data_IF_302264688456
#
_entry.id   IF_302264688456
#
_cell.length_a   1.000
_cell.length_b   1.000
_cell.length_c   1.000
_cell.angle_alpha   90.00
_cell.angle_beta   90.00
_cell.angle_gamma   90.00
#
_symmetry.space_group_name_H-M   'P 1'
#
loop_
_entity.id
_entity.type
_entity.pdbx_description
1 polymer ?
#
# COMPACT_ATOMS: atom_id res chain seq x y z
N UNK A 1 2.21 -38.09 -9.38
CA UNK A 1 1.01 -37.23 -9.69
C UNK A 1 -0.14 -38.20 -9.58
N UNK A 2 -1.44 -38.37 -8.67
CA UNK A 2 -2.31 -39.08 -8.79
C UNK A 2 -3.39 -38.10 -9.53
N UNK A 3 -4.02 -39.35 -10.64
CA UNK A 3 -4.94 -38.83 -11.53
C UNK A 3 -6.84 -38.67 -10.90
N UNK A 4 -7.22 -37.22 -10.72
CA UNK A 4 -8.23 -36.72 -10.03
C UNK A 4 -9.81 -37.41 -10.87
N UNK A 5 -9.54 -37.66 -11.86
CA UNK A 5 -10.54 -37.87 -13.25
C UNK A 5 -10.74 -38.91 -13.34
N UNK A 6 -11.97 -39.22 -12.25
CA UNK A 6 -12.70 -40.38 -12.48
C UNK A 6 -13.98 -40.06 -13.01
N UNK A 7 -14.82 -40.44 -13.63
CA UNK A 7 -16.00 -40.66 -14.53
C UNK A 7 -16.95 -40.12 -13.78
N UNK A 8 -16.87 -40.50 -12.63
CA UNK A 8 -18.07 -39.79 -11.53
C UNK A 8 -17.45 -38.32 -10.84
N UNK A 9 -16.48 -37.72 -10.92
CA UNK A 9 -15.98 -36.65 -10.53
C UNK A 9 -16.41 -35.38 -11.87
N UNK A 10 -16.16 -35.62 -13.04
CA UNK A 10 -16.40 -35.28 -14.35
C UNK A 10 -18.26 -34.56 -14.07
N UNK A 11 -18.81 -35.17 -13.09
CA UNK A 11 -20.12 -34.94 -13.04
C UNK A 11 -20.34 -33.86 -12.18
N UNK A 12 -19.53 -33.66 -10.83
CA UNK A 12 -19.24 -32.75 -10.24
C UNK A 12 -18.73 -31.67 -10.57
N UNK A 13 -18.16 -31.68 -11.25
CA UNK A 13 -17.08 -30.50 -11.66
C UNK A 13 -17.73 -29.74 -12.54
N UNK A 14 -18.84 -30.66 -13.73
CA UNK A 14 -19.63 -29.72 -13.92
C UNK A 14 -20.83 -29.20 -13.35
N UNK A 15 -21.44 -29.68 -12.34
CA UNK A 15 -22.28 -29.23 -11.49
C UNK A 15 -21.83 -27.85 -10.51
N UNK A 16 -20.57 -28.23 -10.06
CA UNK A 16 -20.09 -27.17 -9.74
C UNK A 16 -20.01 -25.58 -11.06
N UNK A 17 -19.25 -25.85 -12.28
CA UNK A 17 -19.12 -24.80 -12.42
C UNK A 17 -20.64 -23.94 -13.21
N UNK A 18 -21.43 -24.83 -13.04
CA UNK A 18 -23.14 -24.23 -13.86
C UNK A 18 -23.32 -23.61 -12.33
N UNK A 19 -22.89 -23.91 -10.87
CA UNK A 19 -23.55 -23.37 -9.71
C UNK A 19 -22.54 -21.88 -9.69
N UNK A 20 -21.29 -22.12 -10.06
CA UNK A 20 -20.18 -20.80 -9.86
C UNK A 20 -21.06 -19.97 -11.02
N UNK A 21 -21.24 -20.32 -12.11
CA UNK A 21 -21.87 -19.32 -13.39
C UNK A 21 -22.59 -18.47 -12.81
N UNK A 22 -23.74 -18.92 -11.84
CA UNK A 22 -25.13 -18.66 -11.75
C UNK A 22 -24.91 -17.01 -10.30
N UNK A 23 -23.73 -17.78 -9.45
CA UNK A 23 -23.32 -16.68 -8.71
C UNK A 23 -22.95 -15.31 -9.61
N UNK A 24 -22.02 -15.72 -10.89
CA UNK A 24 -21.64 -14.22 -10.90
C UNK A 24 -22.37 -13.25 -12.01
N UNK A 25 -23.78 -14.01 -12.49
CA UNK A 25 -24.62 -13.17 -12.87
C UNK A 25 -25.43 -12.18 -11.69
N UNK A 26 -25.58 -12.52 -10.73
CA UNK A 26 -26.11 -11.24 -9.67
C UNK A 26 -25.04 -9.83 -9.23
N UNK A 27 -23.80 -9.46 -10.22
CA UNK A 27 -23.31 -8.54 -9.55
C UNK A 27 -23.08 -7.64 -10.88
N UNK A 28 -23.58 -7.47 -11.48
CA UNK A 28 -23.80 -6.38 -12.63
C UNK A 28 -24.77 -5.35 -13.01
N UNK A 29 -25.09 -4.52 -11.73
CA UNK A 29 -26.17 -3.16 -11.63
C UNK A 29 -25.99 -2.30 -10.48
N UNK A 30 -24.74 -1.56 -11.09
CA UNK A 30 -24.64 -0.23 -10.64
C UNK A 30 -24.67 0.83 -11.59
N UNK A 31 -25.59 1.64 -11.97
CA UNK A 31 -25.63 2.44 -13.12
C UNK A 31 -24.71 3.75 -12.62
N UNK A 32 -23.71 4.04 -13.13
CA UNK A 32 -22.62 5.34 -12.90
C UNK A 32 -24.03 6.48 -13.12
N UNK A 33 -24.11 7.37 -12.45
CA UNK A 33 -24.70 8.86 -12.76
C UNK A 33 -23.59 9.64 -13.27
N UNK A 34 -23.70 10.35 -14.44
CA UNK A 34 -22.68 11.21 -15.04
C UNK A 34 -23.13 12.23 -13.89
N UNK A 35 -22.40 12.94 -13.15
CA UNK A 35 -22.14 14.25 -12.61
C UNK A 35 -21.80 14.48 -13.82
N UNK A 36 -22.35 15.99 -13.97
CA UNK A 36 -21.35 17.25 -14.94
C UNK A 36 -20.79 17.98 -13.58
N UNK A 37 -19.41 17.39 -13.27
CA UNK A 37 -18.77 18.60 -12.88
C UNK A 37 -18.72 19.99 -13.29
N UNK A 38 -19.31 20.78 -12.65
CA UNK A 38 -19.57 21.92 -12.81
C UNK A 38 -18.51 22.68 -12.17
N UNK A 39 -17.54 22.80 -12.41
CA UNK A 39 -16.45 23.92 -11.76
C UNK A 39 -16.52 24.74 -11.09
N UNK A 40 -16.37 24.97 -9.71
CA UNK A 40 -17.14 26.00 -8.92
C UNK A 40 -15.68 27.12 -9.32
N UNK A 41 -16.66 27.76 -9.69
CA UNK A 41 -16.20 29.35 -9.73
C UNK A 41 -15.33 29.56 -8.26
N UNK A 42 -13.74 29.63 -8.11
CA UNK A 42 -13.01 30.02 -7.40
C UNK A 42 -14.01 31.49 -6.66
N UNK A 43 -14.51 30.97 -5.27
CA UNK A 43 -14.70 32.30 -4.50
C UNK A 43 -13.68 32.83 -3.95
N UNK A 44 -13.35 33.73 -4.50
CA UNK A 44 -12.53 34.44 -4.40
C UNK A 44 -12.71 34.89 -2.32
N UNK A 45 -12.50 33.88 -1.16
CA UNK A 45 -13.00 34.81 -0.02
C UNK A 45 -11.64 35.54 0.62
N UNK A 46 -12.02 36.65 0.74
CA UNK A 46 -10.96 37.89 1.17
C UNK A 46 -10.19 37.22 2.26
N UNK A 47 -8.70 37.43 1.76
CA UNK A 47 -7.58 37.12 2.48
C UNK A 47 -8.06 37.39 3.95
N UNK A 48 -7.80 36.63 4.63
CA UNK A 48 -8.05 37.22 6.26
C UNK A 48 -6.97 37.12 6.67
N UNK A 49 -6.04 38.30 6.86
CA UNK A 49 -4.66 38.29 7.36
C UNK A 49 -4.61 37.78 8.90
N UNK A 50 -3.64 36.72 8.67
CA UNK A 50 -3.27 35.84 9.67
C UNK A 50 -3.06 37.18 11.17
N UNK A 51 -4.71 36.87 11.72
CA UNK A 51 -4.38 37.59 13.43
C UNK A 51 -3.50 36.61 13.95
N UNK A 52 -2.48 36.78 14.36
CA UNK A 52 -1.48 36.07 15.16
C UNK A 52 -2.37 35.59 16.61
N UNK A 53 -3.46 34.96 16.81
CA UNK A 53 -3.64 34.51 17.97
C UNK A 53 -2.29 33.77 18.26
N UNK A 54 -1.98 34.09 18.92
CA UNK A 54 -0.52 33.78 20.05
C UNK A 54 -1.79 32.67 20.97
N UNK A 55 -2.08 30.98 20.06
CA UNK A 55 -1.98 29.92 20.74
C UNK A 55 -1.04 29.61 21.27
N UNK A 56 -0.30 29.93 22.52
CA UNK A 56 0.65 29.49 23.25
C UNK A 56 0.92 28.30 23.22
N UNK A 57 1.31 27.77 22.42
CA UNK A 57 1.65 26.08 22.15
C UNK A 57 2.24 25.82 23.27
N UNK A 58 1.49 24.98 24.12
CA UNK A 58 2.04 24.66 25.39
C UNK A 58 3.23 23.60 24.67
N UNK A 59 4.25 24.17 24.85
CA UNK A 59 5.71 23.18 24.20
C UNK A 59 5.63 21.64 24.90
N UNK A 60 5.17 20.58 24.08
CA UNK A 60 4.71 19.12 24.80
C UNK A 60 5.88 19.07 25.46
N UNK A 61 5.50 18.27 26.73
CA UNK A 61 6.56 18.21 27.82
C UNK A 61 7.06 16.91 27.33
N UNK A 62 7.66 16.49 26.33
CA UNK A 62 8.50 15.26 25.50
C UNK A 62 9.03 14.52 26.36
N UNK A 63 9.04 13.20 26.86
CA UNK A 63 9.85 12.55 27.84
C UNK A 63 10.76 12.31 26.72
N UNK A 64 12.14 12.71 26.87
CA UNK A 64 13.20 12.84 26.02
C UNK A 64 13.61 11.02 25.58
N UNK A 65 12.88 10.16 26.21
CA UNK A 65 12.83 8.89 25.50
C UNK A 65 11.86 7.74 25.20
N UNK A 66 11.05 8.93 24.66
CA UNK A 66 9.53 8.11 24.07
C UNK A 66 9.36 7.38 22.90
N UNK A 67 10.69 7.60 22.24
CA UNK A 67 11.43 7.66 20.56
C UNK A 67 11.87 5.89 21.45
N UNK A 68 12.68 6.10 22.50
CA UNK A 68 13.49 4.47 22.64
C UNK A 68 12.21 3.71 23.18
N UNK A 69 11.76 4.07 23.89
CA UNK A 69 10.15 2.96 24.39
C UNK A 69 9.06 2.52 23.35
N UNK A 70 9.20 3.33 22.16
CA UNK A 70 8.46 2.89 21.36
C UNK A 70 9.28 2.06 19.90
N UNK A 71 10.10 2.36 20.12
CA UNK A 71 11.16 2.07 19.05
C UNK A 71 10.78 0.48 18.74
N UNK A 72 10.75 -0.24 19.35
CA UNK A 72 10.05 -1.63 19.68
C UNK A 72 8.98 -2.18 18.69
N UNK A 73 7.90 -1.18 19.54
CA UNK A 73 6.29 -1.53 18.64
C UNK A 73 6.65 -0.35 17.38
N UNK A 74 7.35 0.19 16.64
CA UNK A 74 7.68 1.01 15.77
C UNK A 74 8.31 -0.34 14.84
N UNK A 75 9.68 -0.81 14.87
CA UNK A 75 10.79 -1.79 14.32
C UNK A 75 9.45 -3.51 13.91
N UNK A 76 8.61 -3.90 14.75
CA UNK A 76 7.92 -4.97 14.90
C UNK A 76 7.00 -4.21 13.64
N UNK A 77 6.51 -3.72 12.99
CA UNK A 77 5.74 -2.95 12.11
C UNK A 77 6.86 -2.56 10.59
N UNK A 78 7.56 -1.69 11.01
CA UNK A 78 8.28 -0.97 10.21
C UNK A 78 9.77 -1.80 10.23
N UNK A 79 10.07 -2.33 10.25
CA UNK A 79 11.59 -3.20 10.27
C UNK A 79 12.59 -2.14 9.56
N UNK A 80 12.32 -1.40 8.64
CA UNK A 80 12.71 -0.97 8.18
C UNK A 80 12.65 0.72 8.18
N UNK A 81 11.99 0.96 9.32
CA UNK A 81 12.03 2.45 10.24
C UNK A 81 13.42 3.59 9.69
N UNK A 82 14.41 2.76 10.09
CA UNK A 82 15.50 4.31 10.09
C UNK A 82 15.98 4.38 8.70
N UNK A 83 15.64 3.28 7.70
CA UNK A 83 16.37 3.53 6.13
C UNK A 83 15.21 3.97 5.31
N UNK A 84 14.62 3.93 5.18
CA UNK A 84 13.31 4.57 4.64
C UNK A 84 12.42 6.00 4.96
N UNK A 85 12.51 6.78 3.82
CA UNK A 85 12.16 6.72 2.44
C UNK A 85 14.00 6.63 1.77
N UNK A 86 13.65 5.47 1.06
CA UNK A 86 14.81 4.91 0.44
C UNK A 86 15.05 5.55 -1.06
N UNK A 87 15.98 6.32 -2.23
CA UNK A 87 16.28 6.44 -3.33
C UNK A 87 17.51 6.11 -4.31
N UNK A 88 17.45 6.18 -5.05
CA UNK A 88 18.34 5.61 -6.27
C UNK A 88 18.19 6.27 -7.44
N UNK A 89 19.09 6.00 -8.57
CA UNK A 89 18.69 6.59 -9.85
C UNK A 89 17.60 5.37 -10.16
N UNK A 90 17.84 3.98 -9.84
CA UNK A 90 16.84 3.38 -10.64
C UNK A 90 15.84 2.87 -9.61
N UNK A 91 15.37 3.17 -8.57
CA UNK A 91 14.24 2.98 -7.79
C UNK A 91 13.76 4.08 -6.44
N UNK A 92 12.64 4.39 -5.74
CA UNK A 92 12.56 4.67 -4.74
C UNK A 92 11.85 3.44 -3.76
N UNK A 93 11.97 3.51 -2.44
CA UNK A 93 11.27 2.53 -1.65
C UNK A 93 10.92 3.07 -0.99
N UNK A 94 9.64 3.23 0.22
CA UNK A 94 9.11 3.94 1.25
C UNK A 94 7.53 3.02 1.66
N UNK A 95 6.95 3.28 3.03
CA UNK A 95 5.96 2.40 3.63
C UNK A 95 4.64 2.87 3.18
N UNK A 96 4.11 2.29 2.19
CA UNK A 96 2.49 2.65 2.85
C UNK A 96 1.50 2.32 3.93
N UNK A 97 2.10 1.29 4.46
CA UNK A 97 1.33 0.76 5.25
C UNK A 97 2.24 -0.55 6.17
N UNK A 98 2.05 -0.79 7.54
CA UNK A 98 2.86 -1.62 8.30
C UNK A 98 2.92 -2.70 7.62
N UNK A 99 4.11 -3.02 7.36
CA UNK A 99 4.78 -4.70 6.48
C UNK A 99 4.37 -4.27 5.62
N UNK A 100 3.73 -3.01 4.35
CA UNK A 100 3.59 -2.86 3.10
C UNK A 100 4.63 -1.71 2.22
N UNK A 101 5.24 -2.27 2.03
CA UNK A 101 6.24 -1.50 0.70
C UNK A 101 5.67 -1.18 -0.26
N UNK A 102 6.21 0.12 -0.87
CA UNK A 102 5.75 0.79 -2.06
C UNK A 102 7.16 0.70 -2.88
N UNK A 103 7.65 0.25 -4.21
CA UNK A 103 8.74 0.57 -5.02
C UNK A 103 8.13 1.14 -5.71
N UNK A 104 9.11 2.15 -6.08
CA UNK A 104 8.77 3.05 -7.80
C UNK A 104 9.90 3.00 -8.34
N UNK A 105 9.66 2.40 -9.91
CA UNK A 105 11.35 2.04 -10.92
C UNK A 105 10.98 3.19 -11.70
N UNK A 106 11.62 3.54 -12.36
CA UNK A 106 11.23 4.03 -14.06
C UNK A 106 11.22 2.71 -15.15
N UNK A 107 11.62 2.18 -14.87
CA UNK A 107 11.55 0.58 -15.33
C UNK A 107 11.47 -0.83 -14.48
N UNK A 108 10.29 -1.64 -14.57
CA UNK A 108 10.18 -2.61 -13.38
C UNK A 108 11.23 -4.24 -14.23
N UNK A 109 12.02 -4.41 -14.10
CA UNK A 109 12.63 -5.65 -14.63
C UNK A 109 12.90 -6.81 -13.37
N UNK A 110 13.08 -7.62 -13.46
CA UNK A 110 13.97 -8.30 -13.03
C UNK A 110 14.79 -8.10 -11.83
N UNK A 111 15.88 -7.55 -12.65
CA UNK A 111 17.08 -7.16 -12.01
C UNK A 111 17.15 -6.29 -10.95
N UNK A 112 16.30 -5.09 -11.53
CA UNK A 112 15.88 -4.01 -10.46
C UNK A 112 15.17 -4.30 -9.19
N UNK A 113 14.21 -5.00 -9.49
CA UNK A 113 13.37 -6.08 -8.22
C UNK A 113 14.21 -6.82 -7.40
N UNK A 114 15.06 -7.45 -8.12
CA UNK A 114 16.29 -8.41 -7.18
C UNK A 114 17.14 -7.26 -6.85
N UNK A 115 17.47 -6.49 -6.83
CA UNK A 115 18.31 -5.23 -6.42
C UNK A 115 17.46 -4.94 -5.07
N UNK A 116 16.19 -4.74 -5.06
CA UNK A 116 15.34 -4.23 -3.88
C UNK A 116 15.55 -5.44 -2.88
N UNK A 117 15.13 -6.40 -2.71
CA UNK A 117 15.12 -7.54 -2.07
C UNK A 117 16.66 -7.82 -1.32
N UNK A 118 17.49 -7.64 -2.79
CA UNK A 118 18.97 -7.38 -2.19
C UNK A 118 19.13 -6.53 -0.99
N UNK A 119 19.13 -5.39 -0.87
CA UNK A 119 18.97 -4.08 -0.43
C UNK A 119 17.92 -4.39 0.65
N UNK A 120 16.75 -4.81 0.77
CA UNK A 120 16.15 -5.15 2.06
C UNK A 120 16.65 -5.49 3.13
N UNK A 121 17.28 -6.84 2.32
CA UNK A 121 18.45 -8.09 2.98
C UNK A 121 19.71 -7.60 3.62
N UNK A 122 20.23 -6.52 2.65
CA UNK A 122 21.59 -6.01 3.30
C UNK A 122 21.13 -5.36 4.96
N UNK A 123 19.96 -5.06 5.01
CA UNK A 123 19.51 -3.98 6.46
C UNK A 123 18.90 -5.11 7.16
N UNK A 124 19.42 -6.04 7.41
CA UNK A 124 19.04 -7.35 8.06
C UNK A 124 17.04 -7.84 8.16
N UNK A 125 16.46 -7.22 7.23
CA UNK A 125 15.09 -7.78 7.12
C UNK A 125 15.30 -8.38 6.00
N UNK A 126 14.29 -9.89 6.34
CA UNK A 126 13.81 -10.63 5.04
C UNK A 126 12.73 -9.93 4.42
N UNK A 127 13.35 -9.96 3.41
CA UNK A 127 12.25 -9.36 1.92
C UNK A 127 10.80 -10.41 1.94
N UNK A 128 10.74 -11.15 2.33
CA UNK A 128 9.63 -11.78 3.00
C UNK A 128 8.58 -11.47 3.45
N UNK A 129 9.25 -10.70 4.88
CA UNK A 129 8.32 -10.28 5.94
C UNK A 129 7.46 -9.24 5.27
N UNK A 130 7.53 -8.97 4.21
CA UNK A 130 6.67 -7.58 3.76
C UNK A 130 5.63 -8.23 2.32
N UNK A 131 4.65 -7.29 2.23
CA UNK A 131 4.22 -7.38 0.83
C UNK A 131 4.91 -5.90 0.22
N UNK A 132 5.23 -6.18 -1.13
CA UNK A 132 6.06 -4.99 -1.96
C UNK A 132 4.79 -4.99 -2.88
N UNK A 133 4.12 -3.46 -2.98
CA UNK A 133 3.85 -2.80 -4.39
C UNK A 133 4.94 -2.60 -5.47
N UNK A 134 4.94 -3.04 -6.60
CA UNK A 134 5.70 -2.81 -7.54
C UNK A 134 5.02 -1.66 -8.16
N UNK A 135 5.42 -0.47 -8.88
CA UNK A 135 5.17 0.65 -9.46
C UNK A 135 6.19 0.77 -10.46
N UNK A 136 5.70 1.63 -11.60
CA UNK A 136 5.98 2.18 -12.88
C UNK A 136 4.91 3.32 -12.08
N UNK A 137 5.85 4.73 -13.04
CA UNK A 137 5.54 6.43 -12.87
C UNK A 137 4.63 6.57 -14.00
#
# INVERSE_FOLDING_TARGET
>A
MKKIFNKKNKIFIFLFLVIFSLFFLKTLGKKTKTEVIVLPTPTITPYLKPTVIEKQEKEGTGTSNFYEKKRPEILTNYPLFDFIPYKTENYSIDYLDPLILEVVFPKDTPETRQEVLDWISSKGVDPKSHTIIWKTP
#
